data_IF_666168214100
#
_entry.id   IF_666168214100
#
_cell.length_a   1.000
_cell.length_b   1.000
_cell.length_c   1.000
_cell.angle_alpha   90.00
_cell.angle_beta   90.00
_cell.angle_gamma   90.00
#
_symmetry.space_group_name_H-M   'P 1'
#
loop_
_entity.id
_entity.type
_entity.pdbx_description
1 polymer ?
#
# COMPACT_ATOMS: atom_id res chain seq x y z
N UNK A 1 -25.40 -0.07 9.76
CA UNK A 1 -25.69 1.44 10.45
C UNK A 1 -25.82 2.95 9.42
N UNK A 2 -26.84 4.20 9.25
CA UNK A 2 -26.55 5.20 8.33
C UNK A 2 -26.68 5.81 9.33
N UNK A 3 -25.54 6.75 8.69
CA UNK A 3 -25.11 7.99 9.53
C UNK A 3 -26.41 8.84 9.37
N UNK A 4 -26.70 9.01 10.22
CA UNK A 4 -27.72 10.40 10.45
C UNK A 4 -26.79 11.19 10.25
N UNK A 5 -27.48 12.24 9.17
CA UNK A 5 -26.89 13.80 8.75
C UNK A 5 -26.84 14.33 9.70
N UNK A 6 -25.82 15.15 9.75
CA UNK A 6 -25.68 16.26 11.17
C UNK A 6 -25.84 17.72 10.98
N UNK A 7 -26.70 17.63 9.79
CA UNK A 7 -26.94 18.85 9.04
C UNK A 7 -28.70 18.91 9.66
N UNK A 8 -29.45 19.34 10.61
CA UNK A 8 -30.85 19.07 11.25
C UNK A 8 -31.28 20.48 10.10
N UNK A 9 -32.22 20.41 9.32
CA UNK A 9 -33.16 21.57 8.26
C UNK A 9 -33.42 22.17 8.94
N UNK A 10 -33.94 21.66 10.32
CA UNK A 10 -35.11 22.11 11.31
C UNK A 10 -34.19 22.76 12.21
N UNK A 11 -34.26 24.56 12.10
CA UNK A 11 -33.92 25.45 12.91
C UNK A 11 -34.93 26.38 13.39
N UNK A 12 -35.06 26.35 14.39
CA UNK A 12 -36.31 27.00 14.83
C UNK A 12 -35.62 28.58 15.29
N UNK A 13 -36.77 29.58 14.85
CA UNK A 13 -35.95 30.86 14.58
C UNK A 13 -35.35 31.35 16.15
N UNK A 14 -34.77 32.55 16.00
CA UNK A 14 -34.47 32.93 16.71
C UNK A 14 -35.13 33.66 18.38
N UNK A 15 -34.89 33.27 19.51
CA UNK A 15 -35.65 33.74 20.72
C UNK A 15 -37.09 32.92 20.38
N UNK A 16 -37.34 32.36 19.64
CA UNK A 16 -38.61 31.15 19.74
C UNK A 16 -39.09 30.84 21.06
N UNK A 17 -38.11 29.78 21.69
CA UNK A 17 -38.67 29.46 23.20
C UNK A 17 -39.15 30.66 24.09
N UNK A 18 -37.86 31.35 24.27
CA UNK A 18 -37.96 32.27 24.99
C UNK A 18 -39.33 33.26 25.16
N UNK A 19 -39.79 33.27 23.62
CA UNK A 19 -40.73 34.19 23.87
C UNK A 19 -42.20 33.32 23.62
N UNK A 20 -42.11 32.26 23.69
CA UNK A 20 -43.17 31.07 23.88
C UNK A 20 -44.16 31.15 24.57
N UNK A 21 -43.77 31.38 25.79
CA UNK A 21 -43.93 31.36 27.35
C UNK A 21 -45.27 32.70 27.46
N UNK A 22 -44.43 34.03 27.26
CA UNK A 22 -45.59 34.74 27.06
C UNK A 22 -46.42 35.49 25.96
N UNK A 23 -45.60 34.45 25.17
CA UNK A 23 -47.14 34.09 23.85
C UNK A 23 -48.04 33.56 23.87
N UNK A 24 -47.70 32.56 24.42
CA UNK A 24 -48.64 31.49 24.92
C UNK A 24 -49.76 31.92 25.80
N UNK A 25 -49.00 32.86 26.95
CA UNK A 25 -50.24 33.34 28.45
C UNK A 25 -51.18 34.47 27.31
N UNK A 26 -50.63 35.59 26.33
CA UNK A 26 -51.18 36.50 26.34
C UNK A 26 -52.41 36.15 25.66
N UNK A 27 -52.26 34.81 24.26
CA UNK A 27 -53.29 34.21 23.82
C UNK A 27 -54.41 33.53 24.84
N UNK A 28 -54.04 32.59 25.76
CA UNK A 28 -54.85 32.50 26.61
C UNK A 28 -55.72 33.26 27.43
N UNK A 29 -54.79 34.42 27.78
CA UNK A 29 -55.58 35.50 28.56
C UNK A 29 -56.42 36.71 27.93
N UNK A 30 -55.95 36.59 25.95
CA UNK A 30 -57.09 37.40 25.20
C UNK A 30 -58.62 36.71 25.32
N UNK A 31 -58.94 35.72 26.21
CA UNK A 31 -60.34 34.86 25.49
C UNK A 31 -60.11 33.78 24.28
N UNK A 32 -60.27 32.68 24.79
CA UNK A 32 -60.77 31.70 23.49
C UNK A 32 -61.76 32.01 22.63
N UNK A 33 -61.90 33.79 22.45
CA UNK A 33 -63.11 33.76 21.70
C UNK A 33 -62.89 33.29 20.12
N UNK A 34 -61.12 33.22 19.65
CA UNK A 34 -60.73 32.97 17.93
C UNK A 34 -60.79 31.42 17.89
N UNK A 35 -61.28 30.31 18.59
CA UNK A 35 -61.18 29.10 18.53
C UNK A 35 -62.70 28.79 17.85
N UNK A 36 -62.96 28.83 16.49
CA UNK A 36 -63.75 28.36 15.72
C UNK A 36 -64.91 27.19 16.56
N UNK A 37 -66.28 27.48 17.37
CA UNK A 37 -67.17 26.57 18.12
C UNK A 37 -67.09 25.12 17.15
N UNK A 38 -67.24 25.55 15.58
CA UNK A 38 -67.19 24.30 15.09
C UNK A 38 -66.07 23.63 14.74
N UNK A 39 -66.29 21.75 14.07
CA UNK A 39 -65.19 21.13 14.04
C UNK A 39 -64.09 21.40 12.77
N UNK A 40 -63.16 22.39 12.99
CA UNK A 40 -62.33 23.02 12.52
C UNK A 40 -61.32 22.08 11.71
N UNK A 41 -61.11 20.39 11.59
CA UNK A 41 -60.92 19.30 10.92
C UNK A 41 -61.90 18.86 10.24
N UNK A 42 -63.22 19.15 9.35
CA UNK A 42 -63.86 18.33 8.48
C UNK A 42 -62.80 17.64 7.49
N UNK A 43 -63.36 16.18 7.04
CA UNK A 43 -62.93 15.77 6.07
C UNK A 43 -64.08 15.32 4.88
N UNK A 44 -63.16 15.82 3.70
CA UNK A 44 -64.01 15.27 2.71
C UNK A 44 -65.07 14.54 2.79
N UNK A 45 -65.89 14.69 2.07
CA UNK A 45 -67.36 13.51 1.67
C UNK A 45 -66.48 12.49 1.28
N UNK A 46 -66.68 11.06 1.23
CA UNK A 46 -66.30 9.77 0.98
C UNK A 46 -64.79 9.57 1.02
N UNK A 47 -63.79 10.81 2.05
CA UNK A 47 -62.57 9.71 2.73
C UNK A 47 -62.18 8.70 2.70
N UNK A 48 -62.89 8.14 3.78
CA UNK A 48 -63.12 7.07 4.48
C UNK A 48 -63.24 6.08 3.54
N UNK A 49 -64.31 6.39 2.24
CA UNK A 49 -64.52 5.28 1.36
C UNK A 49 -63.24 5.01 0.88
N UNK A 50 -62.95 5.77 -0.13
CA UNK A 50 -61.73 6.19 -0.81
C UNK A 50 -60.37 5.46 -0.32
N UNK A 51 -60.01 5.67 0.93
CA UNK A 51 -58.71 5.57 1.68
C UNK A 51 -58.35 4.42 1.31
N UNK A 52 -59.37 3.47 2.09
CA UNK A 52 -59.30 1.68 2.00
C UNK A 52 -58.49 1.15 0.63
N UNK A 53 -59.92 1.39 -0.52
CA UNK A 53 -58.86 1.20 -1.77
C UNK A 53 -57.71 1.57 -2.18
N UNK A 54 -57.48 2.70 -2.05
CA UNK A 54 -56.26 3.62 -2.31
C UNK A 54 -55.20 2.66 -1.71
N UNK A 55 -55.18 2.34 -0.21
CA UNK A 55 -54.03 1.99 0.42
C UNK A 55 -53.98 0.54 0.04
N UNK A 56 -54.92 -0.13 -0.58
CA UNK A 56 -55.05 -1.62 -1.06
C UNK A 56 -54.00 -1.72 -2.34
N UNK A 57 -54.60 -0.99 -3.09
CA UNK A 57 -53.80 -1.13 -4.14
C UNK A 57 -52.87 -0.47 -4.15
N UNK A 58 -52.25 -0.22 -3.37
CA UNK A 58 -50.72 0.59 -3.72
C UNK A 58 -49.67 -0.14 -2.86
N UNK A 59 -50.48 -1.49 -1.70
CA UNK A 59 -49.96 -2.57 -1.53
C UNK A 59 -49.98 -3.36 -2.64
N UNK A 60 -50.34 -3.59 -3.25
CA UNK A 60 -51.06 -4.55 -4.42
C UNK A 60 -49.42 -4.36 -5.69
N UNK A 61 -48.41 -3.81 -5.30
CA UNK A 61 -47.71 -3.48 -6.32
C UNK A 61 -46.44 -4.83 -6.19
N UNK A 62 -46.64 -5.42 -7.52
CA UNK A 62 -45.48 -6.80 -7.78
C UNK A 62 -44.58 -6.30 -6.91
N UNK A 63 -44.53 -7.69 -6.18
CA UNK A 63 -43.00 -8.54 -5.33
C UNK A 63 -41.83 -7.70 -6.22
N UNK A 64 -41.35 -6.57 -5.58
CA UNK A 64 -39.67 -6.18 -6.15
C UNK A 64 -38.91 -7.40 -6.58
N UNK A 65 -38.70 -7.39 -8.06
CA UNK A 65 -38.09 -8.61 -8.77
C UNK A 65 -37.16 -9.30 -7.86
N UNK A 66 -37.19 -10.08 -7.10
CA UNK A 66 -35.97 -10.03 -6.12
C UNK A 66 -34.65 -11.45 -7.32
N UNK A 67 -33.52 -11.07 -7.71
CA UNK A 67 -32.60 -11.65 -7.90
C UNK A 67 -32.05 -12.45 -6.54
N UNK A 68 -31.87 -13.63 -7.03
CA UNK A 68 -31.24 -14.54 -5.82
C UNK A 68 -29.87 -14.40 -6.38
N UNK A 69 -28.94 -13.96 -5.77
CA UNK A 69 -27.53 -14.11 -6.02
C UNK A 69 -26.50 -15.94 -5.68
N UNK A 70 -26.28 -15.91 -6.48
CA UNK A 70 -25.81 -17.53 -6.68
C UNK A 70 -24.67 -17.43 -6.41
N UNK A 71 -24.21 -17.87 -4.63
CA UNK A 71 -22.27 -17.71 -4.93
C UNK A 71 -22.04 -18.64 -6.11
N UNK A 72 -20.39 -18.36 -6.39
CA UNK A 72 -19.56 -18.60 -7.28
C UNK A 72 -18.50 -19.39 -6.54
N UNK A 73 -18.69 -20.31 -5.81
CA UNK A 73 -17.99 -21.16 -5.06
C UNK A 73 -16.96 -21.99 -5.72
N UNK A 74 -17.20 -22.16 -7.04
CA UNK A 74 -15.88 -23.14 -7.80
C UNK A 74 -15.06 -22.04 -8.04
N UNK A 75 -15.60 -20.73 -8.40
CA UNK A 75 -14.67 -20.15 -8.75
C UNK A 75 -13.47 -19.62 -7.43
N UNK A 76 -13.70 -19.81 -6.45
CA UNK A 76 -13.28 -19.39 -5.26
C UNK A 76 -11.42 -20.36 -5.31
N UNK A 77 -11.61 -21.68 -5.05
CA UNK A 77 -10.60 -22.50 -5.28
C UNK A 77 -9.62 -22.33 -6.25
N UNK A 78 -10.51 -21.59 -7.85
CA UNK A 78 -9.64 -21.08 -8.63
C UNK A 78 -8.42 -19.54 -8.74
N UNK A 79 -9.27 -18.74 -8.17
CA UNK A 79 -8.81 -17.40 -7.44
C UNK A 79 -8.03 -17.59 -6.13
N UNK A 80 -8.14 -18.81 -5.20
CA UNK A 80 -7.18 -19.17 -4.36
C UNK A 80 -5.67 -19.94 -4.63
N UNK A 81 -6.15 -20.26 -5.75
CA UNK A 81 -4.86 -21.18 -6.46
C UNK A 81 -3.93 -19.91 -7.42
N UNK A 82 -4.55 -19.08 -8.10
CA UNK A 82 -4.32 -18.05 -8.80
C UNK A 82 -2.92 -16.86 -7.63
N UNK A 83 -3.66 -16.60 -6.80
CA UNK A 83 -3.20 -16.05 -5.55
C UNK A 83 -2.39 -16.31 -4.85
N UNK A 84 -2.00 -17.34 -4.69
CA UNK A 84 -0.69 -18.52 -4.06
C UNK A 84 0.28 -18.64 -4.77
N UNK A 85 -0.09 -18.55 -5.94
CA UNK A 85 1.19 -18.72 -7.31
C UNK A 85 1.74 -17.24 -7.16
N UNK A 86 0.56 -16.12 -7.07
CA UNK A 86 0.98 -14.68 -6.86
C UNK A 86 2.09 -14.34 -5.38
N UNK A 87 1.67 -14.87 -4.54
CA UNK A 87 1.97 -14.65 -3.23
C UNK A 87 3.26 -15.52 -3.23
N UNK A 88 3.42 -16.59 -3.78
CA UNK A 88 5.00 -17.55 -4.10
C UNK A 88 5.86 -16.45 -5.04
N UNK A 89 5.51 -16.42 -6.12
CA UNK A 89 6.18 -15.43 -7.00
C UNK A 89 6.74 -14.00 -6.23
N UNK A 90 6.03 -13.45 -5.59
CA UNK A 90 6.33 -12.14 -4.69
C UNK A 90 7.02 -12.71 -3.79
N UNK A 91 7.59 -13.62 -2.90
CA UNK A 91 8.30 -14.35 -2.08
C UNK A 91 9.45 -14.38 -2.47
N UNK A 92 9.46 -15.29 -4.12
CA UNK A 92 10.63 -15.85 -4.31
C UNK A 92 11.37 -14.52 -5.07
N UNK A 93 10.71 -13.22 -5.53
CA UNK A 93 11.68 -12.16 -5.95
C UNK A 93 11.88 -11.14 -4.75
N UNK A 94 11.24 -11.63 -3.62
CA UNK A 94 11.70 -10.31 -2.29
C UNK A 94 12.45 -10.93 -2.18
N UNK A 95 12.98 -12.33 -2.01
CA UNK A 95 14.34 -12.84 -1.30
C UNK A 95 15.48 -12.78 -2.27
N UNK A 96 15.64 -11.98 -3.08
CA UNK A 96 17.05 -11.60 -4.00
C UNK A 96 17.88 -10.72 -3.70
N UNK A 97 17.64 -10.18 -3.05
CA UNK A 97 18.44 -9.08 -2.31
C UNK A 97 19.63 -10.10 -1.42
N UNK A 98 20.93 -10.60 -2.25
CA UNK A 98 22.32 -11.01 -1.70
C UNK A 98 22.96 -9.70 -1.78
N UNK A 99 22.86 -8.77 -1.09
CA UNK A 99 23.95 -7.68 -1.58
C UNK A 99 25.45 -7.86 -1.65
N UNK A 100 25.55 -7.49 -2.39
CA UNK A 100 27.11 -7.57 -3.42
C UNK A 100 28.03 -7.64 -1.93
N UNK A 101 28.96 -8.69 -1.87
CA UNK A 101 30.15 -8.36 -0.53
C UNK A 101 31.01 -7.99 -1.10
N UNK A 102 31.87 -7.17 -0.20
CA UNK A 102 33.18 -6.74 -0.87
C UNK A 102 33.51 -8.08 -1.31
N UNK A 103 33.45 -9.54 -0.63
CA UNK A 103 34.59 -10.60 -0.73
C UNK A 103 34.21 -10.96 -2.17
N UNK A 104 32.70 -10.98 -2.42
CA UNK A 104 32.23 -11.55 -3.78
C UNK A 104 32.95 -10.89 -4.62
N UNK A 105 32.78 -9.86 -4.70
CA UNK A 105 33.72 -9.01 -5.76
C UNK A 105 35.38 -9.31 -5.37
N UNK A 106 35.87 -9.26 -4.54
CA UNK A 106 37.57 -9.55 -4.58
C UNK A 106 38.12 -10.65 -5.28
N UNK A 107 37.04 -11.69 -4.49
CA UNK A 107 37.36 -12.81 -5.35
C UNK A 107 37.50 -12.61 -7.42
N UNK A 108 36.24 -12.14 -7.61
CA UNK A 108 35.50 -12.47 -9.27
C UNK A 108 36.78 -11.08 -9.83
N UNK A 109 37.66 -10.12 -8.82
CA UNK A 109 38.69 -8.97 -9.61
C UNK A 109 40.03 -10.33 -9.94
N UNK A 110 40.19 -11.10 -8.20
CA UNK A 110 41.61 -11.77 -8.91
C UNK A 110 41.18 -12.62 -10.07
N UNK A 111 40.15 -13.35 -10.25
CA UNK A 111 39.87 -14.18 -11.48
C UNK A 111 40.33 -13.86 -12.12
N UNK A 112 39.38 -12.39 -12.72
CA UNK A 112 39.43 -11.77 -13.48
C UNK A 112 41.35 -11.04 -14.32
N UNK A 113 41.67 -10.54 -13.00
CA UNK A 113 43.24 -10.08 -12.93
C UNK A 113 44.43 -11.71 -13.76
N UNK A 114 44.02 -12.49 -13.32
CA UNK A 114 44.86 -14.06 -13.62
C UNK A 114 44.18 -14.13 -15.08
N UNK A 115 43.11 -14.14 -15.26
CA UNK A 115 42.88 -14.35 -17.03
C UNK A 115 42.83 -12.87 -18.33
N UNK A 116 43.34 -12.16 -17.14
CA UNK A 116 43.70 -10.99 -18.13
C UNK A 116 45.10 -10.88 -18.81
N UNK A 117 46.19 -11.68 -17.65
CA UNK A 117 47.93 -11.71 -17.52
C UNK A 117 48.10 -12.92 -17.64
N UNK A 118 47.88 -13.38 -18.82
CA UNK A 118 49.19 -14.68 -19.60
C UNK A 118 49.20 -16.15 -18.66
N UNK A 119 48.22 -15.80 -17.71
CA UNK A 119 48.22 -17.11 -16.92
C UNK A 119 46.81 -18.11 -17.05
N UNK A 120 47.26 -18.99 -17.82
CA UNK A 120 46.04 -19.76 -18.37
C UNK A 120 45.35 -20.73 -16.97
N UNK A 121 46.11 -20.17 -15.91
CA UNK A 121 45.04 -21.39 -14.68
C UNK A 121 44.70 -20.49 -13.83
N UNK A 122 43.31 -21.18 -13.30
CA UNK A 122 42.54 -20.87 -12.10
C UNK A 122 43.76 -20.35 -11.13
N UNK A 123 42.68 -19.84 -10.25
CA UNK A 123 42.77 -19.99 -8.52
C UNK A 123 43.35 -21.13 -7.89
N UNK A 124 42.08 -21.70 -8.30
CA UNK A 124 42.08 -23.11 -7.67
C UNK A 124 43.34 -24.31 -8.34
N UNK A 125 43.29 -24.00 -9.67
CA UNK A 125 44.86 -24.96 -9.71
C UNK A 125 45.44 -23.99 -9.75
N UNK A 126 46.42 -22.89 -9.37
CA UNK A 126 47.42 -22.20 -8.45
C UNK A 126 47.89 -22.96 -7.59
N UNK A 127 46.64 -23.28 -6.81
CA UNK A 127 46.64 -23.29 -4.81
C UNK A 127 47.06 -25.15 -4.69
N UNK A 128 46.93 -25.67 -6.31
CA UNK A 128 46.97 -27.15 -6.11
C UNK A 128 48.75 -26.99 -6.35
N UNK A 129 48.66 -26.59 -7.70
CA UNK A 129 50.37 -26.20 -8.13
C UNK A 129 51.37 -25.52 -7.36
N UNK A 130 51.31 -24.95 -6.46
CA UNK A 130 51.74 -23.75 -5.20
C UNK A 130 52.29 -25.32 -4.21
N UNK A 131 53.44 -25.34 -3.84
CA UNK A 131 53.53 -26.81 -3.14
C UNK A 131 53.75 -25.33 -1.46
N UNK A 132 52.68 -25.10 -1.13
CA UNK A 132 52.44 -24.19 0.09
C UNK A 132 53.37 -24.98 1.25
N UNK A 133 53.72 -26.21 1.42
CA UNK A 133 54.87 -27.17 2.73
C UNK A 133 55.63 -26.87 2.23
N UNK A 134 56.29 -26.54 1.32
CA UNK A 134 57.71 -26.18 0.71
C UNK A 134 58.05 -24.70 0.82
N UNK A 135 57.12 -23.91 0.56
CA UNK A 135 57.67 -22.12 0.90
C UNK A 135 58.02 -21.95 2.28
N UNK A 136 59.28 -21.84 2.38
CA UNK A 136 60.33 -21.21 3.36
C UNK A 136 59.82 -19.69 3.52
N UNK A 137 59.75 -19.00 4.64
CA UNK A 137 59.18 -17.41 5.10
C UNK A 137 60.63 -16.67 4.30
N UNK A 138 61.58 -17.32 4.39
CA UNK A 138 62.68 -16.84 2.99
C UNK A 138 62.46 -16.24 1.89
N UNK A 139 61.69 -17.88 0.56
CA UNK A 139 61.57 -17.77 -0.44
C UNK A 139 60.77 -16.35 -0.68
N UNK A 140 59.44 -16.19 -0.13
CA UNK A 140 58.67 -14.78 -0.06
C UNK A 140 59.66 -13.72 0.06
N UNK A 141 60.51 -13.57 0.87
CA UNK A 141 61.02 -12.48 1.08
C UNK A 141 62.45 -12.04 0.66
N UNK A 142 62.75 -13.13 -0.67
CA UNK A 142 63.85 -12.86 -1.31
C UNK A 142 62.91 -12.41 -2.66
N UNK A 143 62.09 -12.89 -3.20
CA UNK A 143 61.02 -12.20 -4.22
C UNK A 143 60.63 -11.10 -3.90
N UNK A 144 61.73 -10.04 -3.01
CA UNK A 144 61.43 -8.47 -2.96
C UNK A 144 61.03 -8.37 -4.07
N UNK A 145 59.67 -7.75 -3.88
CA UNK A 145 59.18 -6.73 -4.99
C UNK A 145 60.41 -5.39 -5.13
N UNK A 146 60.98 -5.66 -6.29
CA UNK A 146 61.63 -4.13 -6.51
C UNK A 146 61.11 -2.99 -6.68
N UNK A 147 61.33 -2.38 -5.82
CA UNK A 147 60.88 -0.86 -5.68
C UNK A 147 60.43 0.17 -6.59
N UNK A 148 61.66 -0.13 -7.58
CA UNK A 148 61.53 0.10 -8.80
C UNK A 148 60.70 -0.42 -9.82
N UNK A 149 60.01 -1.53 -9.91
CA UNK A 149 58.94 -2.29 -10.28
C UNK A 149 57.82 -1.80 -10.01
N UNK A 150 57.43 -1.77 -8.31
CA UNK A 150 56.34 -1.24 -7.72
C UNK A 150 56.12 0.07 -8.39
N UNK A 151 57.12 1.13 -8.62
CA UNK A 151 56.70 2.44 -9.12
C UNK A 151 56.47 2.27 -10.42
N UNK A 152 57.06 1.44 -11.76
CA UNK A 152 56.83 1.63 -12.98
C UNK A 152 55.30 1.16 -13.15
N UNK A 153 54.97 -0.08 -11.92
CA UNK A 153 53.42 -0.57 -12.24
C UNK A 153 52.45 0.16 -11.88
N UNK A 154 52.39 1.23 -10.45
CA UNK A 154 51.90 2.11 -10.02
C UNK A 154 51.42 3.25 -10.97
N UNK A 155 52.57 3.48 -11.85
CA UNK A 155 52.40 4.83 -12.90
C UNK A 155 51.59 4.19 -14.03
N UNK A 156 51.89 3.16 -14.55
CA UNK A 156 51.24 2.47 -15.57
C UNK A 156 49.75 2.00 -15.77
N UNK A 157 49.02 1.82 -14.61
CA UNK A 157 47.88 1.81 -14.00
C UNK A 157 47.31 2.72 -13.20
N UNK A 158 48.01 3.94 -13.23
CA UNK A 158 47.44 5.25 -12.54
C UNK A 158 45.83 5.45 -13.15
N UNK A 159 46.27 5.43 -14.22
CA UNK A 159 44.14 5.80 -14.55
C UNK A 159 43.29 4.78 -14.46
N UNK A 160 43.69 3.53 -13.75
CA UNK A 160 42.73 2.70 -13.21
C UNK A 160 42.03 3.30 -11.82
N UNK A 161 43.48 3.49 -10.89
CA UNK A 161 42.80 3.91 -9.67
C UNK A 161 42.27 5.35 -9.62
N UNK A 162 42.43 6.66 -10.71
CA UNK A 162 41.77 8.16 -10.79
C UNK A 162 40.25 7.34 -10.95
N UNK A 163 40.18 6.39 -11.76
CA UNK A 163 38.26 6.10 -11.71
C UNK A 163 38.01 5.56 -10.78
N UNK A 164 38.66 4.89 -9.96
CA UNK A 164 38.06 4.29 -8.31
C UNK A 164 37.85 5.73 -7.61
N UNK A 165 38.90 6.53 -7.72
CA UNK A 165 38.56 7.79 -6.67
C UNK A 165 37.74 9.11 -7.45
N UNK A 166 36.14 8.63 -7.26
CA UNK A 166 35.36 9.13 -7.74
C UNK A 166 35.50 10.66 -7.21
N UNK A 167 35.83 11.36 -7.47
CA UNK A 167 36.29 13.23 -7.36
C UNK A 167 34.54 13.39 -6.90
N UNK A 168 34.19 13.78 -5.04
CA UNK A 168 33.70 13.93 -5.10
C UNK A 168 33.34 15.66 -5.12
N UNK A 169 33.42 16.11 -6.46
CA UNK A 169 33.04 17.98 -6.47
C UNK A 169 31.58 17.35 -6.51
N UNK A 170 31.12 18.47 -5.05
CA UNK A 170 30.34 19.49 -4.92
C UNK A 170 30.32 20.29 -6.41
#
# INVERSE_FOLDING_TARGET
MNKMNKKNPFKTPENYFESFESRLRAKLSEGISDIPKDEGFSVPEGYFDSVHESILKKLETDEPKVIKLNPYKKFYYVAASIAAILLVAIVINLKSDTEPSFESLAVSDIDRYFENNEIELSTYELAEVIPVDELEVYDIMENRFAEEQMVDYLTENIEDFEALNLDYNE
#
